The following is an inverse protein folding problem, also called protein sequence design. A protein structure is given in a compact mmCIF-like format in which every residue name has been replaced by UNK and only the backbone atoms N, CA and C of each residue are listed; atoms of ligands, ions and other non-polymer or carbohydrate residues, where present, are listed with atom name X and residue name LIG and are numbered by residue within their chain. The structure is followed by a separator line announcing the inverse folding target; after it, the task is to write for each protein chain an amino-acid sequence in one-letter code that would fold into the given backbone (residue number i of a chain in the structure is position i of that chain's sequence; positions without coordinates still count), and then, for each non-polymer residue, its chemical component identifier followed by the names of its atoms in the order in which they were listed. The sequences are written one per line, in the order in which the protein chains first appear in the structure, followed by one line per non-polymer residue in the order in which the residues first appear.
data_IF_411325207577
#
_entry.id   IF_411325207577
#
_cell.length_a   1.000
_cell.length_b   1.000
_cell.length_c   1.000
_cell.angle_alpha   90.00
_cell.angle_beta   90.00
_cell.angle_gamma   90.00
#
_symmetry.space_group_name_H-M   'P 1'
#
loop_
_entity.id
_entity.type
_entity.pdbx_description
1 polymer ?
#
# COMPACT_ATOMS: atom_id res chain seq x y z
N UNK A 1 21.03 12.34 26.40
CA UNK A 1 21.46 13.20 25.05
C UNK A 1 20.31 13.09 24.59
N UNK A 2 19.69 14.09 24.07
CA UNK A 2 18.24 13.87 23.02
C UNK A 2 17.99 12.79 21.68
N UNK A 3 17.90 11.63 22.25
CA UNK A 3 17.77 10.50 21.50
C UNK A 3 16.87 10.96 19.73
N UNK A 4 17.27 11.83 19.10
CA UNK A 4 16.35 11.82 18.10
C UNK A 4 15.38 10.91 17.74
N UNK A 5 14.75 10.18 18.02
CA UNK A 5 13.97 9.14 17.95
C UNK A 5 13.14 9.68 16.40
N UNK A 6 12.66 9.05 15.06
CA UNK A 6 12.01 9.52 14.25
C UNK A 6 10.67 8.96 14.63
N UNK A 7 9.84 9.99 13.93
CA UNK A 7 8.15 10.09 14.35
C UNK A 7 7.88 9.41 12.83
N UNK A 8 6.11 8.25 13.32
CA UNK A 8 5.43 7.79 12.44
C UNK A 8 5.05 9.31 11.70
N UNK A 9 4.95 8.63 10.31
CA UNK A 9 4.81 8.99 9.04
C UNK A 9 5.63 10.27 8.70
N UNK A 10 6.73 10.69 9.47
CA UNK A 10 7.60 11.71 9.26
C UNK A 10 8.83 10.56 7.45
N UNK A 11 9.16 11.77 6.69
CA UNK A 11 9.90 11.93 5.41
C UNK A 11 11.12 12.05 5.67
N UNK A 12 11.76 11.03 5.53
CA UNK A 12 13.81 10.76 5.35
C UNK A 12 13.84 10.52 4.12
N UNK A 13 15.34 11.26 3.66
CA UNK A 13 16.24 10.86 2.49
C UNK A 13 16.90 10.18 2.74
N UNK A 14 17.34 8.92 1.97
CA UNK A 14 18.31 8.08 2.36
C UNK A 14 19.36 9.17 1.66
N UNK A 15 20.88 9.11 1.49
CA UNK A 15 22.36 9.65 1.39
C UNK A 15 22.30 9.32 0.11
N UNK A 16 21.65 8.37 -0.36
CA UNK A 16 21.63 7.87 -1.63
C UNK A 16 20.72 8.39 -2.87
N UNK A 17 19.42 8.87 -1.95
CA UNK A 17 18.47 9.80 -3.06
C UNK A 17 17.23 9.17 -2.58
N UNK A 18 17.07 8.31 -2.55
CA UNK A 18 15.84 7.66 -1.96
C UNK A 18 15.21 8.43 -0.64
N UNK A 19 13.62 8.03 -1.18
CA UNK A 19 12.70 8.58 0.09
C UNK A 19 11.98 7.56 0.69
N UNK A 20 11.86 7.79 2.00
CA UNK A 20 11.65 6.52 2.45
C UNK A 20 10.42 7.15 3.68
N UNK A 21 9.62 6.46 3.96
CA UNK A 21 8.64 6.97 5.45
C UNK A 21 8.80 6.51 6.40
N UNK A 22 9.03 6.74 7.74
CA UNK A 22 8.15 5.81 9.15
C UNK A 22 7.33 5.53 9.27
N UNK A 23 7.37 4.19 9.70
CA UNK A 23 5.73 4.09 10.29
C UNK A 23 5.44 3.55 11.47
N UNK A 24 6.44 3.26 12.25
CA UNK A 24 6.86 2.92 13.35
C UNK A 24 8.17 2.78 13.91
N UNK A 25 8.50 2.53 15.44
CA UNK A 25 9.19 2.22 15.94
C UNK A 25 8.85 0.91 16.50
N UNK A 26 9.81 0.21 16.14
CA UNK A 26 9.65 -1.54 17.06
C UNK A 26 10.46 -1.35 18.27
N UNK A 27 10.63 -2.92 19.12
CA UNK A 27 11.17 -2.98 19.60
C UNK A 27 11.73 -4.66 19.29
N UNK A 28 13.02 -5.29 19.18
CA UNK A 28 13.19 -6.39 18.88
C UNK A 28 13.35 -7.14 19.82
N UNK A 29 12.25 -8.46 19.74
CA UNK A 29 11.90 -9.44 20.81
C UNK A 29 13.26 -9.86 21.55
N UNK A 30 14.21 -10.40 21.03
CA UNK A 30 15.32 -11.03 21.43
C UNK A 30 16.67 -10.36 22.33
N UNK A 31 16.69 -8.83 21.27
CA UNK A 31 18.20 -8.63 21.85
C UNK A 31 17.31 -7.02 22.22
N UNK A 32 15.91 -7.17 22.26
CA UNK A 32 15.33 -5.48 22.92
C UNK A 32 16.06 -4.29 22.77
N UNK A 33 16.39 -4.17 21.29
CA UNK A 33 16.93 -3.38 20.34
C UNK A 33 16.17 -2.52 19.86
N UNK A 34 16.19 -0.95 19.83
CA UNK A 34 15.44 0.01 19.08
C UNK A 34 15.22 -0.08 17.46
N UNK A 35 14.14 -0.76 16.89
CA UNK A 35 14.54 -0.68 15.23
C UNK A 35 13.23 0.01 14.85
N UNK A 36 13.86 0.79 14.16
CA UNK A 36 12.95 2.13 12.93
C UNK A 36 11.88 0.58 12.02
N UNK A 37 11.07 0.97 11.75
CA UNK A 37 10.39 0.48 10.53
C UNK A 37 9.68 1.50 9.59
N UNK A 38 10.44 1.69 8.55
CA UNK A 38 10.44 2.22 7.49
C UNK A 38 9.89 1.59 6.17
N UNK A 39 9.29 2.82 5.24
CA UNK A 39 8.20 1.91 3.81
C UNK A 39 9.21 3.31 2.94
N UNK A 40 9.48 2.49 1.27
CA UNK A 40 10.18 2.55 0.64
C UNK A 40 9.22 3.64 -0.17
N UNK A 41 9.26 4.96 -0.48
CA UNK A 41 8.49 6.00 -1.39
C UNK A 41 8.80 5.51 -2.53
N UNK A 42 8.88 4.27 -3.26
CA UNK A 42 9.78 4.14 -4.73
C UNK A 42 9.26 2.42 -4.92
N UNK A 43 9.20 2.19 -6.23
CA UNK A 43 8.60 0.86 -6.80
C UNK A 43 7.66 0.18 -6.04
N UNK A 44 7.46 -0.89 -5.54
CA UNK A 44 6.80 -1.70 -4.95
C UNK A 44 6.19 -1.24 -3.24
N UNK A 45 6.93 -0.45 -3.01
CA UNK A 45 6.60 0.54 -1.58
C UNK A 45 6.78 -0.33 -0.21
N UNK A 46 8.04 -1.62 -0.64
CA UNK A 46 8.32 -2.03 0.45
C UNK A 46 8.96 -1.67 2.04
N UNK A 47 8.40 -2.93 2.42
CA UNK A 47 8.92 -2.12 4.32
C UNK A 47 9.91 -2.86 4.95
N UNK A 48 10.94 -1.86 5.57
CA UNK A 48 11.87 -2.33 6.14
C UNK A 48 12.34 -1.98 7.61
N UNK A 49 13.33 -2.74 7.92
CA UNK A 49 13.34 -2.56 9.91
C UNK A 49 14.60 -2.37 9.95
N UNK A 50 15.40 -1.64 10.31
CA UNK A 50 16.62 -1.08 10.28
C UNK A 50 16.79 -0.68 12.42
N UNK A 51 18.20 -1.49 12.84
CA UNK A 51 18.21 -0.46 13.88
C UNK A 51 18.51 1.24 14.12
N UNK A 52 18.06 1.28 15.23
CA UNK A 52 17.81 3.44 15.42
C UNK A 52 18.78 3.55 15.73
N UNK A 53 19.73 2.95 16.14
CA UNK A 53 21.22 3.68 16.12
C UNK A 53 21.94 3.70 14.68
N UNK A 54 21.71 2.97 13.65
CA UNK A 54 22.45 3.10 12.71
C UNK A 54 21.11 3.73 11.41
N UNK A 55 19.96 4.14 12.12
CA UNK A 55 19.39 4.97 11.09
C UNK A 55 19.86 6.14 11.23
N UNK A 56 20.14 6.79 12.44
CA UNK A 56 20.46 7.97 12.87
C UNK A 56 21.70 8.26 12.41
N UNK A 57 22.74 7.46 12.21
CA UNK A 57 23.82 7.25 12.15
C UNK A 57 24.27 8.16 10.89
N UNK A 58 25.56 8.49 11.27
CA UNK A 58 26.25 9.83 9.82
C UNK A 58 26.88 8.79 9.00
N UNK A 59 27.14 9.33 7.50
CA UNK A 59 27.52 8.77 6.69
C UNK A 59 29.16 8.71 7.05
N UNK A 60 29.42 7.30 6.17
CA UNK A 60 30.78 7.14 6.21
C UNK A 60 30.82 7.96 4.74
N UNK A 61 31.61 9.37 4.94
CA UNK A 61 32.23 10.17 4.28
C UNK A 61 33.97 9.51 3.70
N UNK A 62 34.41 8.71 4.31
CA UNK A 62 35.49 7.89 4.00
C UNK A 62 35.42 6.97 2.79
N UNK A 63 34.25 6.43 2.65
CA UNK A 63 33.68 5.86 1.64
C UNK A 63 32.86 6.51 0.58
N UNK A 64 32.02 7.51 0.95
CA UNK A 64 31.54 8.37 0.08
C UNK A 64 31.72 10.05 0.51
N UNK A 65 32.84 10.27 0.27
CA UNK A 65 33.46 11.56 0.13
C UNK A 65 32.53 12.71 -0.60
N UNK A 66 31.43 12.18 -1.79
CA UNK A 66 30.87 13.19 -2.68
C UNK A 66 29.87 14.02 -2.30
N UNK A 67 29.62 12.75 -0.57
CA UNK A 67 27.97 13.18 -0.51
C UNK A 67 28.04 13.96 0.90
N UNK A 68 27.10 14.76 0.14
CA UNK A 68 27.23 16.37 1.34
C UNK A 68 26.19 16.05 2.27
N UNK A 69 25.17 15.38 2.52
CA UNK A 69 24.31 14.79 3.68
C UNK A 69 25.02 14.15 4.57
N UNK A 70 24.85 14.79 6.02
CA UNK A 70 25.67 14.42 7.51
C UNK A 70 25.46 12.64 8.15
N UNK A 71 23.79 12.62 7.83
CA UNK A 71 22.91 11.64 8.64
C UNK A 71 22.58 10.35 7.51
N UNK A 72 22.90 9.42 7.56
CA UNK A 72 22.31 8.35 6.62
C UNK A 72 20.81 8.33 6.21
N UNK A 73 19.87 9.18 7.00
CA UNK A 73 18.56 9.15 6.81
C UNK A 73 18.84 10.64 7.17
N UNK A 74 18.07 11.82 6.68
CA UNK A 74 18.13 12.86 6.71
C UNK A 74 16.21 13.50 6.90
N UNK A 75 15.62 13.59 8.32
CA UNK A 75 14.09 14.06 7.86
C UNK A 75 14.45 15.17 6.63
N UNK A 76 12.99 14.92 6.11
CA UNK A 76 12.77 16.32 4.74
C UNK A 76 11.54 17.14 5.35
N UNK A 77 11.44 18.51 5.46
CA UNK A 77 10.57 19.60 5.65
C UNK A 77 10.43 20.13 4.60
N UNK A 78 10.97 19.58 3.50
CA UNK A 78 10.39 20.38 1.76
C UNK A 78 9.02 20.44 1.98
N UNK A 79 8.15 21.25 1.80
CA UNK A 79 6.37 20.80 1.85
C UNK A 79 6.26 20.46 0.47
N UNK A 80 7.15 20.47 -0.51
CA UNK A 80 7.18 19.75 -1.58
C UNK A 80 6.90 18.48 -2.07
N UNK A 81 7.91 17.99 -1.33
CA UNK A 81 8.18 16.69 -0.89
C UNK A 81 7.08 16.02 0.13
N UNK A 82 6.92 16.45 0.93
CA UNK A 82 5.71 16.00 1.66
C UNK A 82 4.20 16.17 1.33
N UNK A 83 4.24 16.75 0.28
CA UNK A 83 3.10 16.71 -0.93
C UNK A 83 3.16 15.92 -1.53
N UNK A 84 4.33 15.26 -2.18
CA UNK A 84 4.53 14.13 -3.14
C UNK A 84 3.90 12.88 -2.59
N UNK A 85 3.04 12.36 -2.12
CA UNK A 85 1.93 11.75 -2.20
C UNK A 85 0.86 11.47 -3.28
N UNK A 86 1.11 12.95 -4.00
CA UNK A 86 0.42 13.37 -5.29
C UNK A 86 1.51 12.98 -6.95
N UNK A 87 2.82 13.62 -6.56
CA UNK A 87 4.07 13.27 -7.47
C UNK A 87 4.61 11.98 -8.34
N UNK A 88 4.40 10.97 -7.39
CA UNK A 88 5.26 9.79 -7.93
C UNK A 88 4.40 9.08 -8.54
N UNK A 89 3.20 9.71 -9.56
CA UNK A 89 2.50 9.17 -10.74
C UNK A 89 3.39 9.47 -11.82
N UNK A 90 4.29 10.13 -12.21
CA UNK A 90 5.39 10.25 -12.84
C UNK A 90 7.07 9.67 -12.66
N UNK A 91 7.55 9.09 -12.76
CA UNK A 91 9.19 8.76 -12.63
C UNK A 91 9.57 7.42 -13.05
N UNK A 92 9.29 6.77 -13.68
CA UNK A 92 9.82 5.51 -14.21
C UNK A 92 11.48 5.99 -14.99
N UNK A 93 12.24 6.34 -14.17
CA UNK A 93 13.56 5.51 -14.61
C UNK A 93 14.84 5.85 -13.84
N UNK A 94 15.67 4.91 -13.09
CA UNK A 94 17.14 4.48 -13.08
C UNK A 94 17.40 3.64 -12.07
N UNK A 95 17.34 2.45 -12.64
CA UNK A 95 17.88 0.98 -12.08
C UNK A 95 19.34 1.08 -12.36
N UNK A 96 20.16 0.58 -11.10
CA UNK A 96 21.21 -0.73 -11.59
C UNK A 96 21.36 -1.27 -10.26
N UNK A 97 21.61 -2.46 -11.15
CA UNK A 97 21.46 -3.64 -10.41
C UNK A 97 22.86 -4.24 -9.01
N UNK A 98 22.80 -5.17 -8.34
CA UNK A 98 23.38 -6.11 -8.02
C UNK A 98 22.48 -7.63 -7.63
N UNK A 99 23.18 -8.63 -8.54
CA UNK A 99 22.28 -10.08 -8.25
C UNK A 99 21.52 -10.99 -7.31
N UNK A 100 21.20 -12.35 -7.51
CA UNK A 100 21.66 -13.42 -6.78
C UNK A 100 21.36 -14.51 -8.42
N UNK A 101 22.24 -15.00 -8.17
CA UNK A 101 22.21 -16.84 -9.06
C UNK A 101 20.94 -17.53 -7.73
N UNK A 102 20.11 -18.27 -8.37
CA UNK A 102 19.86 -19.14 -9.56
C UNK A 102 19.94 -20.62 -9.45
N UNK A 103 18.52 -21.29 -9.33
CA UNK A 103 18.61 -22.96 -9.70
C UNK A 103 17.31 -22.92 -9.99
N UNK A 104 17.05 -23.61 -11.23
CA UNK A 104 16.59 -25.04 -11.77
C UNK A 104 14.81 -25.35 -11.43
N UNK A 105 13.82 -25.33 -12.36
CA UNK A 105 13.20 -25.81 -13.24
C UNK A 105 12.79 -27.15 -13.30
N UNK A 106 11.43 -27.43 -13.72
CA UNK A 106 10.28 -28.00 -14.23
C UNK A 106 9.07 -27.87 -14.53
N UNK A 107 8.87 -27.22 -15.62
CA UNK A 107 7.70 -28.57 -16.77
C UNK A 107 6.62 -29.01 -16.23
N UNK A 108 5.52 -28.17 -16.87
CA UNK A 108 4.71 -29.39 -17.38
C UNK A 108 3.43 -28.45 -18.04
N UNK A 109 3.25 -28.68 -19.41
CA UNK A 109 2.19 -28.13 -20.11
C UNK A 109 0.85 -29.11 -20.01
N UNK A 110 -0.26 -28.59 -20.06
CA UNK A 110 -1.30 -28.73 -21.12
C UNK A 110 -2.67 -28.43 -20.91
N UNK A 111 -3.37 -27.97 -21.80
CA UNK A 111 -4.86 -28.80 -22.14
C UNK A 111 -6.03 -27.63 -21.67
N UNK A 112 -6.64 -26.77 -22.64
CA UNK A 112 -7.66 -26.44 -23.41
C UNK A 112 -9.33 -27.01 -22.71
N UNK A 113 -10.21 -26.69 -23.08
CA UNK A 113 -11.54 -26.96 -23.82
C UNK A 113 -12.69 -26.10 -23.20
N UNK A 114 -12.84 -25.36 -24.28
CA UNK A 114 -14.16 -24.64 -24.88
C UNK A 114 -15.37 -25.61 -24.29
N UNK A 115 -16.44 -25.06 -23.60
CA UNK A 115 -17.88 -25.24 -24.29
C UNK A 115 -18.87 -24.02 -23.90
N UNK A 116 -19.70 -23.17 -24.80
CA UNK A 116 -21.05 -22.89 -24.85
C UNK A 116 -22.01 -23.87 -24.87
N UNK A 117 -23.51 -23.76 -24.26
CA UNK A 117 -24.17 -22.84 -24.45
C UNK A 117 -25.37 -23.21 -24.25
N UNK A 118 -26.85 -22.70 -23.26
CA UNK A 118 -27.90 -22.29 -23.46
C UNK A 118 -28.73 -21.66 -22.64
N UNK A 119 -29.85 -20.67 -23.92
CA UNK A 119 -30.99 -20.26 -23.12
C UNK A 119 -32.24 -20.87 -22.32
N UNK A 120 -33.19 -20.65 -21.71
CA UNK A 120 -33.93 -18.92 -21.73
C UNK A 120 -35.00 -19.57 -20.33
N UNK A 121 -35.23 -18.68 -19.96
CA UNK A 121 -36.80 -18.16 -19.38
C UNK A 121 -36.84 -16.92 -18.52
N UNK A 122 -37.80 -15.88 -19.33
CA UNK A 122 -38.36 -14.59 -18.55
C UNK A 122 -39.50 -14.78 -17.32
N UNK A 123 -39.18 -14.00 -16.39
CA UNK A 123 -40.32 -13.42 -15.64
C UNK A 123 -39.76 -12.26 -14.61
N UNK A 124 -40.19 -11.24 -15.25
CA UNK A 124 -40.30 -9.71 -14.21
C UNK A 124 -39.27 -9.35 -13.26
N UNK A 125 -37.66 -9.13 -13.63
CA UNK A 125 -36.80 -9.06 -12.61
C UNK A 125 -36.37 -7.74 -12.93
N UNK A 126 -36.58 -6.72 -12.06
CA UNK A 126 -35.56 -5.67 -11.68
C UNK A 126 -34.52 -5.93 -11.98
N UNK A 127 -34.13 -5.49 -12.88
CA UNK A 127 -32.37 -5.91 -13.54
C UNK A 127 -31.68 -5.16 -12.08
N UNK A 128 -31.10 -5.41 -11.64
CA UNK A 128 -30.19 -5.49 -10.66
C UNK A 128 -28.70 -4.92 -11.06
N UNK A 129 -29.17 -3.89 -12.01
CA UNK A 129 -28.24 -3.03 -12.55
C UNK A 129 -27.26 -2.87 -12.06
N UNK A 130 -26.09 -3.77 -11.51
CA UNK A 130 -24.45 -3.55 -10.86
C UNK A 130 -24.25 -2.31 -11.60
N UNK A 131 -23.61 -1.30 -10.86
CA UNK A 131 -22.93 -0.38 -11.35
C UNK A 131 -21.85 -1.04 -12.12
N UNK A 132 -21.15 -0.30 -13.15
CA UNK A 132 -19.47 -1.55 -13.23
C UNK A 132 -18.67 -1.31 -12.59
N UNK A 133 -18.38 -0.16 -11.91
CA UNK A 133 -17.43 0.09 -10.88
C UNK A 133 -17.55 -0.82 -9.61
N UNK A 134 -19.02 -1.42 -9.59
CA UNK A 134 -18.84 -2.25 -8.19
C UNK A 134 -18.97 -3.65 -8.67
N UNK A 135 -18.86 -4.55 -10.08
CA UNK A 135 -18.17 -4.87 -10.47
C UNK A 135 -16.86 -4.89 -10.52
N UNK A 136 -15.73 -4.24 -10.78
CA UNK A 136 -14.43 -4.08 -10.69
C UNK A 136 -14.41 -3.84 -9.75
N UNK A 137 -15.01 -3.32 -8.44
CA UNK A 137 -14.60 -3.45 -7.08
C UNK A 137 -14.70 -5.14 -6.41
N UNK A 138 -15.46 -6.20 -7.05
CA UNK A 138 -15.79 -7.40 -6.52
C UNK A 138 -14.87 -8.10 -6.79
N UNK A 139 -14.10 -8.17 -8.67
CA UNK A 139 -13.62 -8.67 -9.03
C UNK A 139 -12.21 -8.45 -8.66
N UNK A 140 -11.81 -7.06 -7.55
CA UNK A 140 -10.65 -6.69 -7.42
C UNK A 140 -10.00 -7.49 -6.45
N UNK A 141 -8.89 -8.07 -6.56
CA UNK A 141 -8.05 -9.37 -5.71
C UNK A 141 -7.26 -8.26 -4.21
N UNK A 142 -6.92 -7.28 -4.50
CA UNK A 142 -6.18 -6.47 -3.37
C UNK A 142 -7.14 -5.22 -2.75
N UNK A 143 -6.81 -5.09 -1.49
CA UNK A 143 -7.71 -3.78 -0.78
C UNK A 143 -7.21 -2.75 -1.33
N UNK A 144 -6.11 -2.54 -2.31
CA UNK A 144 -5.70 -1.18 -2.59
C UNK A 144 -6.35 -1.21 -3.73
N UNK A 145 -6.48 -2.08 -4.67
CA UNK A 145 -7.13 -1.16 -5.85
C UNK A 145 -8.83 -1.70 -5.76
N UNK A 146 -9.58 -2.17 -4.88
CA UNK A 146 -10.49 -2.01 -3.64
C UNK A 146 -10.86 -0.34 -3.70
N UNK A 147 -9.78 -0.08 -2.81
CA UNK A 147 -9.64 1.40 -2.18
C UNK A 147 -9.78 2.44 -3.66
N UNK A 148 -9.00 2.22 -4.52
CA UNK A 148 -9.07 3.46 -5.98
C UNK A 148 -10.20 3.18 -6.15
N UNK A 149 -11.21 2.25 -6.54
CA UNK A 149 -12.35 1.85 -7.31
C UNK A 149 -13.39 2.28 -6.16
N UNK A 150 -13.39 2.05 -4.98
CA UNK A 150 -14.28 2.96 -3.88
C UNK A 150 -14.15 4.60 -4.19
N UNK A 151 -13.03 5.04 -3.78
CA UNK A 151 -12.58 6.96 -4.15
C UNK A 151 -13.42 7.23 -5.83
N UNK A 152 -12.74 6.27 -6.75
CA UNK A 152 -13.00 6.91 -8.03
C UNK A 152 -15.30 6.62 -8.46
N UNK A 153 -15.66 6.40 -7.42
CA UNK A 153 -16.92 6.25 -7.40
C UNK A 153 -17.41 7.05 -6.33
N UNK A 154 -16.90 8.02 -5.40
CA UNK A 154 -16.81 8.86 -4.24
C UNK A 154 -18.46 9.71 -4.79
N UNK A 155 -18.55 10.40 -5.89
CA UNK A 155 -19.56 11.32 -6.55
C UNK A 155 -20.22 10.63 -7.01
N UNK A 156 -21.06 9.31 -7.16
CA UNK A 156 -21.95 8.35 -7.93
C UNK A 156 -22.03 7.68 -6.70
N UNK A 157 -21.82 7.78 -5.37
CA UNK A 157 -21.85 6.20 -4.29
C UNK A 157 -23.68 6.65 -4.38
N UNK A 158 -24.02 5.18 -4.29
CA UNK A 158 -25.40 5.02 -3.87
C UNK A 158 -25.40 4.03 -2.84
N UNK A 159 -26.66 3.96 -1.87
CA UNK A 159 -26.69 3.16 -0.64
C UNK A 159 -26.34 1.54 -0.64
N UNK A 160 -26.39 1.13 -1.97
CA UNK A 160 -26.82 -0.58 -2.51
C UNK A 160 -25.77 -0.51 -3.06
N UNK A 161 -25.16 0.47 -3.56
CA UNK A 161 -23.34 0.18 -3.54
C UNK A 161 -22.01 0.02 -2.47
N UNK A 162 -22.65 0.53 -1.54
CA UNK A 162 -21.98 0.84 -0.33
C UNK A 162 -22.48 -0.32 0.43
N UNK A 163 -23.42 -1.23 0.68
CA UNK A 163 -24.13 -2.07 0.63
C UNK A 163 -23.41 -3.31 0.49
N UNK A 164 -23.39 -3.53 -1.11
CA UNK A 164 -22.97 -4.59 -1.54
C UNK A 164 -21.67 -4.69 -1.35
N UNK A 165 -20.81 -3.50 -1.50
CA UNK A 165 -19.31 -3.40 -1.04
C UNK A 165 -18.43 -3.93 0.07
N UNK A 166 -19.41 -3.54 0.93
CA UNK A 166 -19.34 -3.57 2.24
C UNK A 166 -19.88 -5.05 3.02
N UNK A 167 -20.95 -6.12 2.25
CA UNK A 167 -21.05 -7.26 2.10
C UNK A 167 -19.43 -8.10 1.74
N UNK A 168 -19.26 -7.77 0.62
CA UNK A 168 -18.24 -8.03 0.48
C UNK A 168 -16.54 -8.70 1.00
N UNK A 169 -16.46 -7.66 1.95
CA UNK A 169 -15.45 -7.31 2.36
C UNK A 169 -15.65 -7.65 4.18
N UNK A 170 -16.88 -8.09 4.37
CA UNK A 170 -17.41 -8.42 6.02
C UNK A 170 -17.11 -7.46 6.83
N UNK A 171 -17.67 -6.66 6.46
CA UNK A 171 -17.77 -5.22 6.98
C UNK A 171 -19.28 -4.69 7.41
N UNK A 172 -19.98 -4.42 8.70
CA UNK A 172 -20.85 -4.04 8.98
C UNK A 172 -21.30 -2.25 8.78
N UNK A 173 -21.46 -1.76 7.85
CA UNK A 173 -22.10 0.17 8.06
C UNK A 173 -22.99 0.14 8.97
N UNK A 174 -22.89 1.29 9.30
CA UNK A 174 -23.96 1.64 10.52
C UNK A 174 -24.81 1.82 9.67
N UNK A 175 -26.61 1.72 10.02
CA UNK A 175 -27.38 1.97 8.66
C UNK A 175 -28.17 3.00 8.53
N UNK A 176 -27.63 4.21 10.24
CA UNK A 176 -28.42 5.38 10.96
C UNK A 176 -27.24 6.09 9.86
N UNK A 177 -26.32 5.99 9.90
CA UNK A 177 -25.37 6.85 8.86
C UNK A 177 -25.46 7.53 7.68
N UNK A 178 -25.08 8.62 7.47
CA UNK A 178 -25.62 9.04 6.46
C UNK A 178 -23.96 9.09 5.15
N UNK A 179 -24.65 8.42 3.88
CA UNK A 179 -23.97 8.38 2.67
C UNK A 179 -22.42 8.47 2.76
N UNK A 180 -22.13 9.60 3.55
CA UNK A 180 -20.55 10.12 3.24
C UNK A 180 -20.13 9.26 4.59
N UNK A 181 -20.87 9.27 5.64
CA UNK A 181 -19.78 8.66 6.87
C UNK A 181 -19.90 7.20 6.65
N UNK A 182 -21.06 6.40 6.14
CA UNK A 182 -20.61 5.27 6.05
C UNK A 182 -19.72 4.97 4.93
N UNK A 183 -19.58 5.69 3.66
CA UNK A 183 -18.46 5.68 2.63
C UNK A 183 -16.99 5.71 3.55
N UNK A 184 -17.07 6.46 3.95
CA UNK A 184 -15.61 7.14 5.04
C UNK A 184 -15.52 5.91 5.95
N UNK A 185 -16.62 5.52 6.58
CA UNK A 185 -16.45 4.22 7.66
C UNK A 185 -15.72 3.29 6.50
N UNK A 186 -16.17 2.63 5.55
CA UNK A 186 -16.18 1.67 4.82
C UNK A 186 -14.53 1.73 3.90
N UNK A 187 -14.03 3.02 3.82
CA UNK A 187 -12.94 3.02 3.18
C UNK A 187 -11.91 3.40 4.42
N UNK A 188 -12.06 4.04 6.00
CA UNK A 188 -11.14 3.53 6.70
C UNK A 188 -11.22 1.69 7.01
N UNK A 189 -12.19 0.85 6.93
CA UNK A 189 -11.90 -0.22 6.76
C UNK A 189 -10.72 -1.10 5.93
N UNK A 190 -11.30 -0.56 4.51
CA UNK A 190 -10.15 -1.05 3.47
C UNK A 190 -9.09 -0.80 3.87
N UNK A 191 -8.54 0.57 4.56
CA UNK A 191 -7.25 1.15 4.82
C UNK A 191 -6.77 0.47 5.43
N UNK A 192 -7.42 -0.31 6.88
CA UNK A 192 -6.81 -1.12 7.58
C UNK A 192 -6.45 -2.34 7.21
N UNK A 193 -7.81 -3.12 6.30
CA UNK A 193 -7.64 -4.28 5.71
C UNK A 193 -6.36 -4.82 4.59
N UNK A 194 -6.22 -3.18 4.15
CA UNK A 194 -4.76 -2.90 3.17
C UNK A 194 -3.35 -3.51 4.45
N UNK A 195 -3.40 -2.34 5.40
CA UNK A 195 -2.12 -2.13 5.99
C UNK A 195 -1.89 -3.85 6.88
N UNK A 196 -3.02 -4.23 7.21
CA UNK A 196 -3.24 -5.60 8.16
C UNK A 196 -3.09 -7.37 7.55
N UNK A 197 -3.95 -7.27 6.73
CA UNK A 197 -4.68 -8.23 6.45
C UNK A 197 -3.39 -8.87 5.14
N UNK A 198 -3.04 -7.91 4.50
CA UNK A 198 -1.32 -8.14 3.23
C UNK A 198 -0.68 -8.42 4.34
N UNK A 199 -0.41 -8.32 5.79
CA UNK A 199 0.87 -7.97 6.28
C UNK A 199 1.09 -9.73 7.61
N UNK A 200 -0.35 -10.43 7.42
CA UNK A 200 -0.72 -11.38 8.52
C UNK A 200 -0.31 -12.85 7.76
N UNK A 201 0.71 -13.23 6.26
CA UNK A 201 0.13 -14.12 5.92
C UNK A 201 2.04 -14.78 5.42
N UNK A 202 2.83 -13.61 5.76
CA UNK A 202 4.20 -13.94 5.67
C UNK A 202 5.00 -14.26 6.36
#
# INVERSE_FOLDING_TARGET
MMTNIPQPNQIYKHFKGNYYRVVTIATHSETREQLVIYQALYGDGGIYARPLSMFTSPVDHVKYPDVKQELRFEPVTDPVILSAEEAVKLGDAQQKAEKPVGVDRATMQSVTTDNQTAKADASTEETWTVHPAVMEYLDADTYGEKLRILCSVRDEITKQMLETMSIAIDVQLNEEDDLEAQFEDLKYCLSNKEQFECTRLR
#
